data_IF_432534207229
#
_entry.id   IF_432534207229
#
_cell.length_a   1.000
_cell.length_b   1.000
_cell.length_c   1.000
_cell.angle_alpha   90.00
_cell.angle_beta   90.00
_cell.angle_gamma   90.00
#
_symmetry.space_group_name_H-M   'P 1'
#
loop_
_entity.id
_entity.type
_entity.pdbx_description
1 polymer ?
2 non-polymer ?
3 water ?
#
# COMPACT_ATOMS: atom_id res chain seq x y z
N UNK A 3 8.97 0.16 -23.63
CA UNK A 3 8.92 1.65 -23.76
C UNK A 3 7.63 2.20 -23.15
N UNK A 4 7.71 3.39 -22.51
CA UNK A 4 6.53 3.94 -21.80
C UNK A 4 5.45 4.37 -22.78
N UNK A 5 4.22 4.38 -22.32
CA UNK A 5 3.14 5.02 -23.06
C UNK A 5 2.70 6.25 -22.28
N UNK A 6 2.02 7.15 -22.98
CA UNK A 6 1.67 8.44 -22.37
C UNK A 6 0.34 8.37 -21.61
N UNK A 7 0.18 9.33 -20.69
CA UNK A 7 -1.06 9.49 -19.91
C UNK A 7 -1.10 8.64 -18.66
N UNK A 8 -2.28 8.59 -18.05
CA UNK A 8 -2.53 7.78 -16.85
C UNK A 8 -2.41 6.27 -17.12
N UNK A 9 -1.49 5.56 -16.41
CA UNK A 9 -1.30 4.15 -16.80
C UNK A 9 -2.49 3.24 -16.51
N UNK A 10 -3.46 3.71 -15.70
CA UNK A 10 -4.64 2.90 -15.41
C UNK A 10 -5.68 3.02 -16.52
N UNK A 11 -5.59 4.05 -17.35
CA UNK A 11 -6.69 4.36 -18.28
C UNK A 11 -6.85 3.27 -19.33
N UNK A 12 -8.08 2.76 -19.43
CA UNK A 12 -8.45 1.76 -20.45
C UNK A 12 -8.24 0.32 -20.05
N UNK A 13 -7.83 0.10 -18.81
CA UNK A 13 -7.54 -1.23 -18.33
C UNK A 13 -8.61 -1.76 -17.40
N UNK A 14 -8.89 -3.05 -17.52
CA UNK A 14 -9.67 -3.72 -16.50
C UNK A 14 -8.67 -4.09 -15.41
N UNK A 15 -9.05 -3.86 -14.17
CA UNK A 15 -8.16 -4.17 -13.06
C UNK A 15 -8.39 -5.60 -12.62
N UNK A 16 -7.32 -6.40 -12.71
CA UNK A 16 -7.35 -7.79 -12.35
C UNK A 16 -7.76 -7.94 -10.89
N UNK A 17 -8.71 -8.85 -10.64
CA UNK A 17 -9.21 -9.10 -9.28
C UNK A 17 -8.40 -10.19 -8.60
N UNK A 18 -7.80 -9.84 -7.47
CA UNK A 18 -6.99 -10.75 -6.68
C UNK A 18 -7.71 -12.04 -6.33
N UNK A 19 -7.23 -13.18 -6.84
CA UNK A 19 -7.85 -14.46 -6.47
C UNK A 19 -7.61 -14.85 -5.00
N UNK A 20 -6.47 -14.39 -4.46
CA UNK A 20 -6.03 -14.57 -3.06
C UNK A 20 -7.11 -13.95 -2.16
N UNK A 21 -7.44 -12.71 -2.44
CA UNK A 21 -8.43 -11.98 -1.65
C UNK A 21 -9.84 -12.52 -1.89
N UNK A 22 -10.16 -12.88 -3.13
CA UNK A 22 -11.46 -13.43 -3.42
C UNK A 22 -11.73 -14.70 -2.61
N UNK A 23 -10.71 -15.57 -2.51
CA UNK A 23 -10.80 -16.80 -1.68
C UNK A 23 -11.10 -16.43 -0.24
N UNK A 24 -10.37 -15.46 0.28
CA UNK A 24 -10.57 -15.01 1.65
C UNK A 24 -11.98 -14.48 1.86
N UNK A 25 -12.46 -13.66 0.94
CA UNK A 25 -13.79 -13.07 1.06
C UNK A 25 -14.87 -14.15 0.95
N UNK A 26 -14.68 -15.10 0.04
CA UNK A 26 -15.67 -16.19 -0.10
C UNK A 26 -15.77 -16.98 1.21
N UNK A 27 -14.62 -17.28 1.80
CA UNK A 27 -14.58 -18.03 3.08
C UNK A 27 -15.22 -17.21 4.20
N UNK A 28 -14.96 -15.90 4.20
CA UNK A 28 -15.52 -15.00 5.19
C UNK A 28 -17.04 -14.93 5.11
N UNK A 29 -17.59 -14.78 3.90
CA UNK A 29 -19.03 -14.71 3.71
C UNK A 29 -19.69 -16.01 4.16
N UNK A 30 -19.02 -17.14 3.96
CA UNK A 30 -19.53 -18.44 4.38
C UNK A 30 -19.76 -18.54 5.90
N UNK A 31 -19.05 -17.71 6.66
CA UNK A 31 -19.20 -17.67 8.13
C UNK A 31 -20.25 -16.68 8.61
N UNK A 32 -20.77 -15.87 7.69
CA UNK A 32 -21.76 -14.86 8.04
C UNK A 32 -23.17 -15.41 7.87
N UNK A 33 -23.94 -15.41 8.97
CA UNK A 33 -25.29 -15.98 8.95
C UNK A 33 -26.36 -15.09 8.30
N UNK A 34 -26.35 -13.79 8.59
CA UNK A 34 -27.37 -12.91 8.00
C UNK A 34 -27.22 -12.88 6.49
N UNK A 35 -28.31 -13.21 5.76
CA UNK A 35 -28.24 -13.25 4.30
C UNK A 35 -27.83 -11.93 3.66
N UNK A 36 -28.34 -10.81 4.16
CA UNK A 36 -28.05 -9.50 3.56
C UNK A 36 -26.58 -9.13 3.79
N UNK A 37 -26.09 -9.34 5.00
CA UNK A 37 -24.68 -9.07 5.33
C UNK A 37 -23.74 -10.00 4.56
N UNK A 38 -24.11 -11.27 4.44
CA UNK A 38 -23.37 -12.23 3.61
C UNK A 38 -23.25 -11.73 2.16
N UNK A 39 -24.35 -11.25 1.59
CA UNK A 39 -24.35 -10.76 0.20
C UNK A 39 -23.51 -9.50 0.04
N UNK A 40 -23.57 -8.62 1.05
CA UNK A 40 -22.70 -7.44 1.05
C UNK A 40 -21.24 -7.84 1.11
N UNK A 41 -20.90 -8.81 1.96
CA UNK A 41 -19.53 -9.31 2.05
C UNK A 41 -19.03 -9.83 0.72
N UNK A 42 -19.88 -10.59 0.03
CA UNK A 42 -19.51 -11.13 -1.28
C UNK A 42 -19.25 -10.07 -2.33
N UNK A 43 -19.90 -8.92 -2.22
CA UNK A 43 -19.64 -7.79 -3.11
C UNK A 43 -18.16 -7.41 -3.07
N UNK A 44 -17.51 -7.64 -1.93
CA UNK A 44 -16.12 -7.18 -1.76
C UNK A 44 -15.15 -7.85 -2.72
N UNK A 45 -15.44 -9.09 -3.10
CA UNK A 45 -14.47 -9.77 -3.97
C UNK A 45 -14.45 -9.18 -5.40
N UNK A 46 -15.42 -8.32 -5.72
CA UNK A 46 -15.50 -7.62 -7.01
C UNK A 46 -14.76 -6.28 -7.00
N UNK A 47 -14.18 -5.93 -5.85
CA UNK A 47 -13.52 -4.64 -5.70
C UNK A 47 -12.02 -4.89 -5.75
N UNK A 48 -11.32 -4.25 -6.71
CA UNK A 48 -9.90 -4.62 -6.89
C UNK A 48 -9.03 -4.14 -5.73
N UNK A 49 -8.09 -5.01 -5.40
CA UNK A 49 -7.09 -4.76 -4.36
C UNK A 49 -5.68 -4.98 -4.90
N UNK A 50 -4.71 -4.50 -4.16
CA UNK A 50 -3.32 -4.85 -4.48
C UNK A 50 -2.93 -6.19 -3.90
N UNK A 51 -2.04 -6.88 -4.61
CA UNK A 51 -1.55 -8.20 -4.21
C UNK A 51 -0.14 -8.01 -3.63
N UNK A 52 0.07 -8.45 -2.39
CA UNK A 52 1.30 -8.13 -1.67
C UNK A 52 2.33 -9.23 -1.78
N UNK A 53 3.55 -8.82 -2.09
CA UNK A 53 4.71 -9.75 -2.09
C UNK A 53 5.59 -9.40 -0.93
N UNK A 54 5.14 -9.80 0.25
CA UNK A 54 5.78 -9.41 1.50
C UNK A 54 6.79 -10.44 1.97
N UNK A 55 6.84 -11.59 1.29
CA UNK A 55 7.81 -12.66 1.56
C UNK A 55 8.23 -13.23 0.22
N UNK A 56 9.48 -13.67 0.13
CA UNK A 56 10.04 -14.11 -1.14
C UNK A 56 9.40 -15.43 -1.59
N UNK A 57 8.86 -16.19 -0.64
CA UNK A 57 8.13 -17.42 -0.99
C UNK A 57 6.95 -17.14 -1.90
N UNK A 58 6.44 -15.92 -1.92
CA UNK A 58 5.28 -15.62 -2.76
C UNK A 58 5.64 -15.28 -4.20
N UNK A 59 6.92 -15.13 -4.54
CA UNK A 59 7.21 -14.67 -5.91
C UNK A 59 6.62 -15.56 -7.02
N UNK A 60 6.63 -16.90 -6.87
CA UNK A 60 6.02 -17.70 -7.95
C UNK A 60 4.52 -17.46 -8.10
N UNK A 61 3.86 -16.95 -7.05
CA UNK A 61 2.46 -16.62 -7.15
C UNK A 61 2.24 -15.47 -8.13
N UNK A 62 3.22 -14.57 -8.25
CA UNK A 62 3.13 -13.54 -9.28
C UNK A 62 3.00 -14.16 -10.67
N UNK A 63 3.82 -15.17 -10.98
CA UNK A 63 3.68 -15.88 -12.26
C UNK A 63 2.28 -16.41 -12.48
N UNK A 64 1.72 -17.01 -11.44
CA UNK A 64 0.35 -17.53 -11.53
C UNK A 64 -0.67 -16.44 -11.82
N UNK A 65 -0.55 -15.29 -11.15
CA UNK A 65 -1.52 -14.21 -11.37
C UNK A 65 -1.35 -13.60 -12.75
N UNK A 66 -0.11 -13.45 -13.20
CA UNK A 66 0.13 -12.89 -14.52
C UNK A 66 -0.34 -13.83 -15.63
N UNK A 67 -0.16 -15.13 -15.42
CA UNK A 67 -0.65 -16.13 -16.39
C UNK A 67 -2.17 -16.09 -16.43
N UNK A 68 -2.80 -15.91 -15.28
CA UNK A 68 -4.26 -15.86 -15.19
C UNK A 68 -4.77 -14.59 -15.88
N UNK A 69 -4.15 -13.43 -15.58
CA UNK A 69 -4.55 -12.19 -16.24
C UNK A 69 -4.35 -12.28 -17.76
N UNK A 70 -3.27 -12.94 -18.18
CA UNK A 70 -3.01 -13.17 -19.60
C UNK A 70 -4.11 -14.01 -20.22
N UNK A 71 -4.52 -15.10 -19.54
CA UNK A 71 -5.63 -15.95 -20.04
C UNK A 71 -6.93 -15.17 -20.14
N UNK A 72 -7.24 -14.34 -19.16
CA UNK A 72 -8.47 -13.54 -19.17
C UNK A 72 -8.44 -12.57 -20.34
N UNK A 73 -7.29 -11.91 -20.52
CA UNK A 73 -7.12 -10.96 -21.63
C UNK A 73 -7.33 -11.65 -22.97
N UNK A 74 -6.76 -12.84 -23.11
CA UNK A 74 -6.84 -13.59 -24.36
C UNK A 74 -8.27 -14.05 -24.65
N UNK A 75 -8.98 -14.45 -23.60
CA UNK A 75 -10.34 -14.96 -23.78
C UNK A 75 -11.32 -13.83 -24.07
N UNK A 76 -11.16 -12.70 -23.41
CA UNK A 76 -12.15 -11.61 -23.46
C UNK A 76 -11.77 -10.43 -24.37
N UNK A 77 -10.49 -10.33 -24.71
CA UNK A 77 -9.99 -9.20 -25.47
C UNK A 77 -9.83 -7.93 -24.65
N UNK A 78 -10.13 -8.00 -23.35
CA UNK A 78 -10.04 -6.81 -22.49
C UNK A 78 -8.66 -6.76 -21.81
N UNK A 79 -7.91 -5.68 -22.04
CA UNK A 79 -6.58 -5.48 -21.44
C UNK A 79 -6.68 -5.48 -19.91
N UNK A 80 -5.79 -6.25 -19.29
CA UNK A 80 -5.75 -6.43 -17.83
C UNK A 80 -4.58 -5.68 -17.21
N UNK A 81 -4.81 -5.16 -16.01
CA UNK A 81 -3.78 -4.51 -15.21
C UNK A 81 -3.72 -5.20 -13.84
N UNK A 82 -2.53 -5.65 -13.46
CA UNK A 82 -2.29 -6.36 -12.19
C UNK A 82 -1.58 -5.43 -11.22
N UNK A 83 -2.13 -5.33 -10.00
CA UNK A 83 -1.65 -4.40 -8.97
C UNK A 83 -0.90 -5.17 -7.91
N UNK A 84 0.37 -4.81 -7.71
CA UNK A 84 1.24 -5.54 -6.78
C UNK A 84 1.93 -4.61 -5.80
N UNK A 85 2.34 -5.18 -4.66
CA UNK A 85 3.13 -4.46 -3.67
C UNK A 85 4.47 -5.15 -3.44
N UNK A 86 5.54 -4.38 -3.56
CA UNK A 86 6.88 -4.87 -3.29
C UNK A 86 7.20 -4.47 -1.85
N UNK A 87 7.37 -5.43 -0.95
CA UNK A 87 7.47 -5.11 0.50
C UNK A 87 8.35 -6.10 1.24
N UNK A 88 9.65 -6.05 1.03
CA UNK A 88 10.53 -6.99 1.71
C UNK A 88 11.93 -6.44 1.93
N UNK A 89 12.07 -5.13 2.10
CA UNK A 89 13.40 -4.58 2.39
C UNK A 89 14.06 -5.24 3.60
N UNK A 90 15.40 -5.35 3.58
CA UNK A 90 16.07 -5.79 4.79
C UNK A 90 15.98 -4.75 5.94
N UNK A 91 15.94 -5.24 7.18
CA UNK A 91 15.69 -4.39 8.34
C UNK A 91 14.42 -3.57 8.11
N UNK A 92 13.40 -4.26 7.56
CA UNK A 92 12.11 -3.65 7.21
C UNK A 92 11.49 -2.95 8.43
N UNK A 93 10.75 -1.89 8.18
CA UNK A 93 9.93 -1.25 9.21
C UNK A 93 10.83 -0.79 10.37
N UNK A 94 11.84 -0.02 10.03
CA UNK A 94 12.93 0.25 10.98
C UNK A 94 12.52 0.99 12.25
N UNK A 95 11.46 1.79 12.18
CA UNK A 95 10.98 2.53 13.37
C UNK A 95 9.95 1.79 14.19
N UNK A 96 9.55 0.61 13.74
CA UNK A 96 8.46 -0.13 14.38
C UNK A 96 8.97 -0.87 15.58
N UNK A 97 8.06 -1.12 16.53
CA UNK A 97 8.39 -1.88 17.73
C UNK A 97 8.83 -3.30 17.39
N UNK A 98 8.25 -3.86 16.33
CA UNK A 98 8.62 -5.18 15.84
C UNK A 98 8.46 -5.16 14.34
N UNK A 99 9.16 -6.06 13.63
CA UNK A 99 8.93 -6.24 12.21
C UNK A 99 8.78 -7.70 11.87
N UNK A 100 7.91 -7.96 10.90
CA UNK A 100 7.74 -9.29 10.35
C UNK A 100 8.71 -9.54 9.19
N UNK A 101 9.54 -8.55 8.82
CA UNK A 101 10.35 -8.69 7.61
C UNK A 101 11.37 -9.80 7.77
N UNK A 102 11.47 -10.65 6.75
CA UNK A 102 12.33 -11.83 6.84
C UNK A 102 13.82 -11.58 6.65
N UNK A 103 14.22 -10.43 6.12
CA UNK A 103 15.61 -10.17 5.80
C UNK A 103 16.21 -9.19 6.80
N UNK A 104 17.42 -9.53 7.26
CA UNK A 104 18.16 -8.69 8.21
C UNK A 104 19.47 -8.29 7.59
N UNK A 105 19.86 -7.03 7.75
CA UNK A 105 21.13 -6.56 7.18
C UNK A 105 22.31 -7.37 7.73
N UNK A 106 22.21 -7.76 8.99
CA UNK A 106 23.25 -8.55 9.65
C UNK A 106 23.39 -9.96 9.09
N UNK A 107 22.36 -10.48 8.43
CA UNK A 107 22.40 -11.81 7.82
C UNK A 107 22.20 -11.73 6.28
N UNK A 108 23.07 -10.97 5.64
CA UNK A 108 23.08 -10.87 4.17
C UNK A 108 21.81 -10.30 3.57
N UNK A 109 21.12 -9.45 4.32
CA UNK A 109 19.80 -8.97 3.88
C UNK A 109 19.80 -8.18 2.58
N UNK A 110 20.83 -7.38 2.33
CA UNK A 110 20.88 -6.59 1.11
C UNK A 110 20.94 -7.48 -0.12
N UNK A 111 21.83 -8.47 -0.09
CA UNK A 111 21.91 -9.38 -1.22
C UNK A 111 20.65 -10.24 -1.38
N UNK A 112 20.06 -10.67 -0.27
CA UNK A 112 18.79 -11.42 -0.29
C UNK A 112 17.66 -10.59 -0.87
N UNK A 113 17.66 -9.29 -0.60
CA UNK A 113 16.65 -8.41 -1.16
C UNK A 113 16.80 -8.31 -2.66
N UNK A 114 18.04 -8.13 -3.13
CA UNK A 114 18.25 -8.09 -4.57
C UNK A 114 17.78 -9.37 -5.24
N UNK A 115 18.04 -10.52 -4.60
CA UNK A 115 17.57 -11.80 -5.09
C UNK A 115 16.02 -11.89 -5.13
N UNK A 116 15.34 -11.33 -4.12
CA UNK A 116 13.90 -11.24 -4.10
C UNK A 116 13.38 -10.43 -5.29
N UNK A 117 13.98 -9.27 -5.54
CA UNK A 117 13.59 -8.46 -6.69
C UNK A 117 13.84 -9.23 -7.98
N UNK A 118 14.98 -9.91 -8.06
CA UNK A 118 15.28 -10.69 -9.25
C UNK A 118 14.23 -11.77 -9.49
N UNK A 119 13.74 -12.38 -8.42
CA UNK A 119 12.70 -13.41 -8.55
C UNK A 119 11.40 -12.81 -9.08
N UNK A 120 11.03 -11.63 -8.57
CA UNK A 120 9.86 -10.93 -9.12
C UNK A 120 10.06 -10.63 -10.60
N UNK A 121 11.24 -10.10 -10.94
CA UNK A 121 11.53 -9.79 -12.34
C UNK A 121 11.44 -11.01 -13.25
N UNK A 122 11.91 -12.16 -12.77
CA UNK A 122 11.86 -13.37 -13.59
C UNK A 122 10.42 -13.80 -13.88
N UNK A 123 9.50 -13.54 -12.95
CA UNK A 123 8.08 -13.81 -13.19
C UNK A 123 7.49 -12.84 -14.20
N UNK A 124 7.81 -11.56 -14.06
CA UNK A 124 7.30 -10.54 -14.95
C UNK A 124 7.77 -10.75 -16.38
N UNK A 125 9.02 -11.17 -16.55
CA UNK A 125 9.60 -11.45 -17.87
C UNK A 125 8.80 -12.50 -18.66
N UNK A 126 8.13 -13.41 -17.95
CA UNK A 126 7.34 -14.46 -18.62
C UNK A 126 6.03 -13.97 -19.21
N UNK A 127 5.55 -12.80 -18.75
CA UNK A 127 4.22 -12.34 -19.12
C UNK A 127 4.22 -10.87 -19.53
N UNK A 128 4.80 -10.58 -20.71
CA UNK A 128 4.93 -9.19 -21.12
C UNK A 128 3.66 -8.52 -21.63
N UNK A 129 2.56 -9.25 -21.78
CA UNK A 129 1.41 -8.70 -22.49
C UNK A 129 0.36 -8.12 -21.54
N UNK A 130 0.67 -8.15 -20.25
CA UNK A 130 -0.19 -7.57 -19.23
C UNK A 130 0.52 -6.38 -18.58
N UNK A 131 -0.25 -5.40 -18.14
CA UNK A 131 0.30 -4.23 -17.47
C UNK A 131 0.34 -4.45 -15.97
N UNK A 132 1.40 -3.97 -15.36
CA UNK A 132 1.58 -4.07 -13.89
C UNK A 132 1.76 -2.68 -13.31
N UNK A 133 1.03 -2.39 -12.24
CA UNK A 133 1.29 -1.25 -11.36
C UNK A 133 1.81 -1.78 -10.04
N UNK A 134 2.96 -1.27 -9.59
CA UNK A 134 3.58 -1.72 -8.34
C UNK A 134 3.71 -0.57 -7.35
N UNK A 135 3.31 -0.81 -6.10
CA UNK A 135 3.65 0.08 -4.98
C UNK A 135 4.95 -0.42 -4.40
N UNK A 136 5.90 0.50 -4.27
CA UNK A 136 7.25 0.13 -3.85
C UNK A 136 7.50 0.47 -2.38
N UNK A 137 7.58 -0.60 -1.57
CA UNK A 137 8.13 -0.57 -0.22
C UNK A 137 7.45 0.42 0.74
N UNK A 138 6.21 0.10 1.12
CA UNK A 138 5.56 0.83 2.22
C UNK A 138 6.45 0.91 3.46
N UNK A 139 6.35 2.02 4.19
CA UNK A 139 7.01 2.14 5.51
C UNK A 139 8.53 2.00 5.36
N UNK A 140 9.10 2.56 4.30
CA UNK A 140 10.57 2.50 4.13
C UNK A 140 11.16 3.91 4.15
N UNK A 141 11.22 4.54 2.98
CA UNK A 141 11.89 5.84 2.84
C UNK A 141 11.25 6.96 3.69
N UNK A 142 9.95 6.86 3.96
CA UNK A 142 9.31 7.85 4.84
C UNK A 142 10.02 7.93 6.21
N UNK A 143 10.58 6.82 6.66
CA UNK A 143 11.38 6.80 7.89
C UNK A 143 12.61 7.68 7.81
N UNK A 144 13.18 7.84 6.61
CA UNK A 144 14.37 8.69 6.48
C UNK A 144 14.03 10.16 6.68
N UNK A 145 12.77 10.53 6.50
CA UNK A 145 12.36 11.92 6.67
C UNK A 145 12.16 12.28 8.13
N UNK A 146 11.52 11.40 8.88
CA UNK A 146 11.11 11.74 10.24
C UNK A 146 11.66 10.88 11.36
N UNK A 147 12.18 9.71 11.04
CA UNK A 147 12.57 8.76 12.10
C UNK A 147 14.04 8.47 12.16
N UNK A 148 14.88 9.43 11.75
CA UNK A 148 16.32 9.23 11.83
C UNK A 148 16.82 9.32 13.28
N UNK A 149 15.95 9.71 14.19
CA UNK A 149 16.30 9.57 15.62
C UNK A 149 16.42 8.10 16.05
N UNK A 150 15.83 7.20 15.26
CA UNK A 150 15.84 5.76 15.59
C UNK A 150 17.11 5.13 15.01
N UNK A 151 17.94 4.55 15.87
CA UNK A 151 19.21 3.97 15.44
C UNK A 151 19.04 2.94 14.30
N UNK A 152 18.02 2.09 14.39
CA UNK A 152 17.77 1.10 13.32
C UNK A 152 17.50 1.78 11.98
N UNK A 153 16.82 2.93 12.01
CA UNK A 153 16.58 3.66 10.77
C UNK A 153 17.87 4.26 10.19
N UNK A 154 18.73 4.84 11.03
CA UNK A 154 20.00 5.29 10.51
C UNK A 154 20.81 4.15 9.93
N UNK A 155 20.72 2.99 10.57
CA UNK A 155 21.42 1.79 10.10
C UNK A 155 20.87 1.24 8.81
N UNK A 156 19.60 1.54 8.53
CA UNK A 156 18.90 0.99 7.35
C UNK A 156 18.86 1.94 6.18
N UNK A 157 19.19 3.22 6.38
CA UNK A 157 19.06 4.23 5.32
C UNK A 157 19.70 3.83 4.00
N UNK A 158 20.96 3.41 4.03
CA UNK A 158 21.65 3.08 2.80
C UNK A 158 20.96 1.92 2.09
N UNK A 159 20.56 0.90 2.84
CA UNK A 159 19.89 -0.26 2.28
C UNK A 159 18.50 0.07 1.70
N UNK A 160 17.74 0.92 2.39
CA UNK A 160 16.45 1.32 1.88
C UNK A 160 16.63 2.05 0.53
N UNK A 161 17.56 2.99 0.46
CA UNK A 161 17.78 3.73 -0.78
C UNK A 161 18.26 2.75 -1.86
N UNK A 162 19.25 1.92 -1.55
CA UNK A 162 19.81 0.96 -2.51
C UNK A 162 18.71 0.02 -3.01
N UNK A 163 17.90 -0.50 -2.08
CA UNK A 163 16.89 -1.49 -2.44
C UNK A 163 15.80 -0.89 -3.29
N UNK A 164 15.31 0.28 -2.90
CA UNK A 164 14.27 0.94 -3.68
C UNK A 164 14.79 1.30 -5.07
N UNK A 165 16.01 1.82 -5.18
CA UNK A 165 16.56 2.15 -6.49
C UNK A 165 16.74 0.88 -7.35
N UNK A 166 17.20 -0.21 -6.73
CA UNK A 166 17.37 -1.46 -7.47
C UNK A 166 16.02 -1.94 -7.98
N UNK A 167 15.01 -1.94 -7.10
CA UNK A 167 13.66 -2.35 -7.50
C UNK A 167 13.13 -1.48 -8.64
N UNK A 168 13.25 -0.16 -8.52
CA UNK A 168 12.77 0.73 -9.58
C UNK A 168 13.48 0.50 -10.91
N UNK A 169 14.80 0.30 -10.86
CA UNK A 169 15.53 0.09 -12.12
C UNK A 169 15.12 -1.23 -12.75
N UNK A 170 14.99 -2.28 -11.95
CA UNK A 170 14.62 -3.59 -12.44
C UNK A 170 13.18 -3.59 -13.00
N UNK A 171 12.26 -2.97 -12.27
CA UNK A 171 10.88 -2.99 -12.70
C UNK A 171 10.66 -2.07 -13.89
N UNK A 172 11.35 -0.93 -13.93
CA UNK A 172 11.21 -0.01 -15.08
C UNK A 172 11.76 -0.65 -16.36
N UNK A 173 12.82 -1.45 -16.21
CA UNK A 173 13.37 -2.18 -17.37
C UNK A 173 12.34 -3.11 -17.99
N UNK A 174 11.37 -3.56 -17.19
CA UNK A 174 10.32 -4.47 -17.66
C UNK A 174 8.99 -3.76 -17.93
N UNK A 175 9.00 -2.42 -17.92
CA UNK A 175 7.80 -1.67 -18.24
C UNK A 175 6.70 -1.67 -17.19
N UNK A 176 7.08 -1.92 -15.94
CA UNK A 176 6.15 -1.86 -14.81
C UNK A 176 6.02 -0.40 -14.41
N UNK A 177 4.80 0.03 -14.10
CA UNK A 177 4.56 1.39 -13.58
C UNK A 177 4.63 1.38 -12.08
N UNK A 178 5.58 2.13 -11.53
CA UNK A 178 5.81 2.12 -10.08
C UNK A 178 5.37 3.40 -9.40
N UNK A 179 4.83 3.23 -8.19
CA UNK A 179 4.57 4.34 -7.28
C UNK A 179 5.28 4.00 -6.00
N UNK A 180 6.19 4.89 -5.61
CA UNK A 180 7.00 4.69 -4.42
C UNK A 180 6.19 5.10 -3.20
N UNK A 181 6.21 4.30 -2.14
CA UNK A 181 5.48 4.69 -0.95
C UNK A 181 5.97 6.03 -0.40
N UNK A 182 5.02 6.88 -0.03
CA UNK A 182 5.37 8.18 0.54
C UNK A 182 4.55 8.51 1.79
N UNK A 183 4.37 7.54 2.67
CA UNK A 183 3.69 7.84 3.93
C UNK A 183 2.27 8.31 3.73
N UNK A 184 1.87 9.27 4.54
CA UNK A 184 0.49 9.76 4.57
C UNK A 184 0.52 11.13 5.24
N UNK A 185 -0.64 11.78 5.30
CA UNK A 185 -0.74 13.15 5.79
C UNK A 185 -0.21 13.30 7.21
N UNK A 186 -0.43 12.29 8.03
CA UNK A 186 -0.02 12.32 9.44
C UNK A 186 1.44 12.01 9.68
N UNK A 187 2.12 11.60 8.61
CA UNK A 187 3.53 11.24 8.70
C UNK A 187 4.34 12.33 8.02
N UNK A 188 4.21 12.45 6.70
CA UNK A 188 5.01 13.38 5.90
C UNK A 188 4.31 14.70 5.60
N UNK A 189 3.03 14.83 5.97
CA UNK A 189 2.23 16.02 5.65
C UNK A 189 2.44 17.20 6.58
N UNK A 190 3.01 16.95 7.77
CA UNK A 190 3.37 18.01 8.68
C UNK A 190 4.29 18.96 7.95
N UNK A 191 4.06 20.25 8.14
CA UNK A 191 4.72 21.25 7.34
C UNK A 191 6.24 21.06 7.31
N UNK A 192 6.83 20.79 8.49
CA UNK A 192 8.30 20.61 8.59
C UNK A 192 8.85 19.46 7.75
N UNK A 193 7.99 18.50 7.41
CA UNK A 193 8.41 17.30 6.71
C UNK A 193 8.25 17.38 5.19
N UNK A 194 7.54 18.39 4.70
CA UNK A 194 7.24 18.50 3.28
C UNK A 194 8.50 18.68 2.42
N UNK A 195 9.36 19.64 2.79
CA UNK A 195 10.53 19.89 1.99
C UNK A 195 11.54 18.72 2.01
N UNK A 196 11.83 18.15 3.20
CA UNK A 196 12.78 17.00 3.15
C UNK A 196 12.18 15.82 2.40
N UNK A 197 10.85 15.66 2.44
CA UNK A 197 10.21 14.60 1.64
C UNK A 197 10.41 14.83 0.14
N UNK A 198 10.15 16.06 -0.31
CA UNK A 198 10.29 16.38 -1.71
C UNK A 198 11.73 16.16 -2.16
N UNK A 199 12.70 16.58 -1.35
CA UNK A 199 14.09 16.37 -1.71
C UNK A 199 14.42 14.89 -1.84
N UNK A 200 14.01 14.10 -0.85
CA UNK A 200 14.34 12.67 -0.84
C UNK A 200 13.71 11.92 -2.01
N UNK A 201 12.42 12.12 -2.24
CA UNK A 201 11.78 11.35 -3.31
C UNK A 201 12.29 11.79 -4.69
N UNK A 202 12.57 13.08 -4.86
CA UNK A 202 13.16 13.54 -6.13
C UNK A 202 14.55 12.93 -6.34
N UNK A 203 15.30 12.76 -5.26
CA UNK A 203 16.62 12.12 -5.36
C UNK A 203 16.51 10.67 -5.77
N UNK A 204 15.54 9.95 -5.21
CA UNK A 204 15.31 8.56 -5.59
C UNK A 204 14.94 8.42 -7.06
N UNK A 205 14.06 9.29 -7.54
CA UNK A 205 13.69 9.34 -8.95
C UNK A 205 14.93 9.55 -9.81
N UNK A 206 15.76 10.51 -9.43
CA UNK A 206 17.02 10.75 -10.17
C UNK A 206 17.93 9.50 -10.18
N UNK A 207 18.22 8.96 -9.01
CA UNK A 207 19.13 7.83 -8.93
C UNK A 207 18.60 6.54 -9.55
N UNK A 208 17.25 6.44 -9.63
CA UNK A 208 16.62 5.32 -10.34
C UNK A 208 16.55 5.53 -11.85
N UNK A 209 17.07 6.67 -12.33
CA UNK A 209 17.26 6.91 -13.78
C UNK A 209 16.18 7.71 -14.46
N UNK A 210 15.23 8.27 -13.71
CA UNK A 210 14.19 9.14 -14.25
C UNK A 210 13.31 8.49 -15.32
N UNK A 211 13.12 7.18 -15.24
CA UNK A 211 12.25 6.50 -16.17
C UNK A 211 10.83 7.01 -15.97
N UNK A 212 10.11 7.23 -17.07
CA UNK A 212 8.70 7.61 -16.99
C UNK A 212 7.84 6.49 -16.43
N UNK A 213 8.38 5.28 -16.36
CA UNK A 213 7.69 4.19 -15.67
C UNK A 213 7.68 4.41 -14.16
N UNK A 214 8.58 5.24 -13.63
CA UNK A 214 8.51 5.62 -12.22
C UNK A 214 7.50 6.74 -12.17
N UNK A 215 6.24 6.37 -11.97
CA UNK A 215 5.13 7.27 -12.23
C UNK A 215 4.91 8.28 -11.11
N UNK A 216 5.20 7.87 -9.88
CA UNK A 216 4.96 8.79 -8.78
C UNK A 216 5.02 8.09 -7.44
N UNK A 217 4.11 8.52 -6.56
CA UNK A 217 4.11 8.12 -5.15
C UNK A 217 2.76 7.52 -4.75
N UNK A 218 2.78 6.66 -3.75
CA UNK A 218 1.55 6.08 -3.17
C UNK A 218 1.43 6.59 -1.74
N UNK A 219 0.21 6.97 -1.37
CA UNK A 219 -0.01 7.48 -0.02
C UNK A 219 -1.12 6.74 0.70
N UNK A 220 -1.07 6.86 2.01
CA UNK A 220 -2.09 6.30 2.90
C UNK A 220 -2.09 4.77 2.91
N UNK A 221 -0.99 4.15 2.49
CA UNK A 221 -0.96 2.70 2.35
C UNK A 221 -1.22 2.04 3.69
N UNK A 222 -2.22 1.17 3.74
CA UNK A 222 -2.60 0.45 4.97
C UNK A 222 -3.07 1.39 6.08
N UNK A 223 -3.40 2.63 5.71
CA UNK A 223 -3.82 3.61 6.71
C UNK A 223 -5.32 3.88 6.59
N UNK A 224 -5.79 4.94 7.26
CA UNK A 224 -7.21 5.19 7.47
C UNK A 224 -7.60 6.64 7.26
N UNK A 225 -6.68 7.46 6.75
CA UNK A 225 -6.95 8.88 6.55
C UNK A 225 -8.03 9.11 5.49
N UNK A 226 -8.74 10.22 5.64
CA UNK A 226 -9.66 10.65 4.61
C UNK A 226 -8.89 11.11 3.40
N UNK A 227 -9.51 10.97 2.23
CA UNK A 227 -9.00 11.65 1.05
C UNK A 227 -9.25 13.15 1.20
N UNK A 228 -10.50 13.53 1.48
CA UNK A 228 -10.83 14.93 1.70
C UNK A 228 -11.98 15.02 2.69
N UNK A 229 -11.68 15.53 3.89
CA UNK A 229 -12.66 15.62 4.97
C UNK A 229 -13.23 17.03 5.09
N UNK A 230 -14.54 17.12 5.34
CA UNK A 230 -15.18 18.44 5.49
C UNK A 230 -14.78 19.04 6.85
N UNK A 231 -14.71 18.20 7.87
CA UNK A 231 -14.24 18.63 9.17
C UNK A 231 -13.09 17.73 9.58
N UNK A 232 -11.98 18.35 9.98
CA UNK A 232 -10.79 17.59 10.32
C UNK A 232 -11.08 16.58 11.44
N UNK A 233 -10.38 15.46 11.37
CA UNK A 233 -10.38 14.46 12.42
C UNK A 233 -9.63 15.06 13.61
N UNK A 234 -10.24 15.00 14.82
CA UNK A 234 -9.57 15.61 15.98
C UNK A 234 -8.13 15.11 16.20
N UNK A 235 -7.83 13.91 15.73
CA UNK A 235 -6.50 13.34 15.89
C UNK A 235 -5.40 14.12 15.12
N UNK A 236 -5.83 14.92 14.15
CA UNK A 236 -4.94 15.68 13.27
C UNK A 236 -4.56 17.07 13.80
N UNK A 237 -5.00 17.37 15.01
CA UNK A 237 -4.76 18.69 15.58
C UNK A 237 -3.27 19.09 15.47
N UNK A 238 -3.04 20.32 15.01
CA UNK A 238 -1.70 20.86 14.79
C UNK A 238 -1.16 20.73 13.38
N UNK A 239 -1.72 19.79 12.60
CA UNK A 239 -1.27 19.57 11.23
C UNK A 239 -2.31 20.15 10.26
N UNK A 240 -1.96 21.22 9.56
CA UNK A 240 -2.89 21.85 8.62
C UNK A 240 -3.26 20.93 7.47
N UNK A 241 -2.39 19.97 7.18
CA UNK A 241 -2.60 19.07 6.06
C UNK A 241 -3.21 17.79 6.61
N UNK A 242 -4.51 17.88 6.90
CA UNK A 242 -5.17 16.90 7.74
C UNK A 242 -5.82 15.74 7.00
N UNK A 243 -5.70 15.73 5.67
CA UNK A 243 -6.18 14.61 4.85
C UNK A 243 -5.25 14.41 3.67
N UNK A 244 -5.51 13.37 2.89
CA UNK A 244 -4.53 13.02 1.86
C UNK A 244 -4.46 14.02 0.74
N UNK A 245 -5.62 14.56 0.33
CA UNK A 245 -5.61 15.56 -0.71
C UNK A 245 -4.86 16.82 -0.29
N UNK A 246 -5.05 17.25 0.95
CA UNK A 246 -4.26 18.38 1.46
C UNK A 246 -2.76 18.12 1.45
N UNK A 247 -2.38 16.92 1.90
CA UNK A 247 -0.99 16.47 1.86
C UNK A 247 -0.43 16.52 0.45
N UNK A 248 -1.13 15.87 -0.47
CA UNK A 248 -0.64 15.83 -1.84
C UNK A 248 -0.58 17.23 -2.48
N UNK A 249 -1.59 18.07 -2.23
CA UNK A 249 -1.56 19.43 -2.75
C UNK A 249 -0.41 20.24 -2.18
N UNK A 250 0.01 19.93 -0.96
CA UNK A 250 1.14 20.64 -0.35
C UNK A 250 2.48 20.11 -0.86
N UNK A 251 2.55 18.80 -1.11
CA UNK A 251 3.80 18.15 -1.48
C UNK A 251 4.12 18.23 -2.97
N UNK A 252 3.11 18.04 -3.81
CA UNK A 252 3.34 17.97 -5.26
C UNK A 252 4.10 19.17 -5.85
N UNK A 253 3.76 20.42 -5.45
CA UNK A 253 4.52 21.56 -5.98
C UNK A 253 5.99 21.53 -5.60
N UNK A 254 6.30 21.03 -4.40
CA UNK A 254 7.70 20.96 -3.95
C UNK A 254 8.47 19.87 -4.70
N UNK A 255 7.82 18.74 -4.96
CA UNK A 255 8.39 17.72 -5.82
C UNK A 255 8.74 18.30 -7.18
N UNK A 256 7.81 19.04 -7.76
CA UNK A 256 8.05 19.64 -9.07
C UNK A 256 9.25 20.58 -9.02
N UNK A 257 9.33 21.41 -7.97
CA UNK A 257 10.51 22.29 -7.80
C UNK A 257 11.82 21.53 -7.68
N UNK A 258 11.76 20.36 -7.05
CA UNK A 258 12.90 19.48 -6.89
C UNK A 258 13.19 18.62 -8.12
N UNK A 259 12.43 18.82 -9.20
CA UNK A 259 12.76 18.16 -10.46
C UNK A 259 11.91 16.96 -10.84
N UNK A 260 10.84 16.68 -10.10
CA UNK A 260 9.99 15.54 -10.45
C UNK A 260 8.51 15.87 -10.38
N UNK A 261 7.85 15.82 -11.55
CA UNK A 261 6.40 16.00 -11.63
C UNK A 261 5.70 14.65 -11.35
N UNK A 262 5.71 14.27 -10.07
CA UNK A 262 5.17 13.00 -9.61
C UNK A 262 3.64 12.98 -9.68
N UNK A 263 3.09 11.82 -10.03
CA UNK A 263 1.67 11.56 -9.87
C UNK A 263 1.46 10.72 -8.63
N UNK A 264 0.20 10.50 -8.26
CA UNK A 264 -0.08 9.85 -6.98
C UNK A 264 -1.19 8.81 -7.11
N UNK A 265 -1.12 7.78 -6.27
CA UNK A 265 -2.28 6.95 -5.97
C UNK A 265 -2.50 6.95 -4.48
N UNK A 266 -3.75 6.79 -4.05
CA UNK A 266 -4.11 6.93 -2.64
C UNK A 266 -4.94 5.74 -2.21
N UNK A 267 -4.51 5.05 -1.16
CA UNK A 267 -5.28 3.97 -0.56
C UNK A 267 -6.48 4.55 0.15
N UNK A 268 -7.68 4.01 -0.10
CA UNK A 268 -8.89 4.38 0.67
C UNK A 268 -9.60 3.14 1.20
N UNK A 269 -8.93 1.99 1.15
CA UNK A 269 -9.56 0.72 1.49
C UNK A 269 -10.17 0.63 2.88
N UNK A 270 -9.58 1.33 3.85
CA UNK A 270 -10.09 1.29 5.23
C UNK A 270 -10.38 2.71 5.74
N UNK A 271 -10.80 3.59 4.83
CA UNK A 271 -11.03 4.98 5.16
C UNK A 271 -12.50 5.37 5.29
N UNK A 272 -13.40 4.38 5.32
CA UNK A 272 -14.83 4.70 5.31
C UNK A 272 -15.34 5.41 6.53
N UNK A 273 -14.70 5.15 7.67
CA UNK A 273 -15.06 5.81 8.93
C UNK A 273 -13.86 6.64 9.44
N UNK A 274 -14.13 7.94 9.63
CA UNK A 274 -13.16 8.87 10.17
C UNK A 274 -13.34 9.01 11.68
N UNK A 275 -12.37 9.64 12.33
CA UNK A 275 -12.45 9.95 13.77
C UNK A 275 -12.52 8.69 14.64
N UNK A 276 -11.69 7.70 14.34
CA UNK A 276 -11.69 6.44 15.08
C UNK A 276 -10.37 6.18 15.83
N UNK A 277 -9.50 7.18 15.87
CA UNK A 277 -8.19 6.99 16.50
C UNK A 277 -7.94 7.93 17.67
N UNK A 278 -7.30 7.38 18.70
CA UNK A 278 -6.85 8.18 19.86
C UNK A 278 -5.59 8.96 19.53
N UNK A 279 -4.71 8.35 18.73
CA UNK A 279 -3.45 8.93 18.31
C UNK A 279 -3.31 8.66 16.83
N UNK A 280 -2.78 9.64 16.10
CA UNK A 280 -2.68 9.52 14.66
C UNK A 280 -1.75 8.38 14.26
N UNK A 281 -0.74 8.10 15.06
CA UNK A 281 0.19 7.01 14.77
C UNK A 281 -0.32 5.60 15.05
N UNK A 282 -1.58 5.49 15.47
CA UNK A 282 -2.18 4.18 15.72
C UNK A 282 -2.65 3.56 14.41
N UNK A 283 -2.05 2.44 14.03
CA UNK A 283 -2.27 1.86 12.72
C UNK A 283 -2.74 0.41 12.73
N UNK A 284 -2.67 -0.23 13.89
CA UNK A 284 -2.85 -1.66 13.92
C UNK A 284 -4.28 -2.07 14.22
N UNK A 285 -4.94 -2.65 13.22
CA UNK A 285 -6.29 -3.14 13.37
C UNK A 285 -7.20 -2.11 14.03
N UNK A 286 -7.23 -0.89 13.51
CA UNK A 286 -7.96 0.19 14.19
C UNK A 286 -9.45 -0.13 14.23
N UNK A 287 -10.00 -0.11 15.44
CA UNK A 287 -11.33 -0.62 15.68
C UNK A 287 -12.42 0.24 15.03
N UNK A 288 -13.35 -0.42 14.38
CA UNK A 288 -14.50 0.27 13.81
C UNK A 288 -14.22 0.91 12.47
N UNK A 289 -13.08 0.58 11.85
CA UNK A 289 -12.85 1.05 10.48
C UNK A 289 -13.90 0.48 9.54
N UNK A 290 -14.16 1.22 8.47
CA UNK A 290 -15.04 0.73 7.40
C UNK A 290 -14.36 0.76 6.06
N UNK A 291 -14.82 -0.11 5.14
CA UNK A 291 -14.34 0.01 3.77
C UNK A 291 -14.64 1.41 3.26
N UNK A 292 -13.73 1.98 2.48
CA UNK A 292 -13.90 3.36 2.02
C UNK A 292 -14.29 3.51 0.57
N UNK A 293 -13.99 4.70 0.05
CA UNK A 293 -14.27 5.06 -1.34
C UNK A 293 -13.78 3.94 -2.27
N UNK A 294 -14.62 3.54 -3.22
CA UNK A 294 -14.24 2.50 -4.16
C UNK A 294 -13.14 2.95 -5.10
N UNK A 295 -12.28 2.01 -5.51
CA UNK A 295 -11.24 2.37 -6.49
C UNK A 295 -11.87 3.05 -7.71
N UNK A 296 -11.23 4.09 -8.19
CA UNK A 296 -11.77 4.93 -9.26
C UNK A 296 -10.66 5.77 -9.86
N UNK A 297 -10.82 6.13 -11.13
CA UNK A 297 -9.98 7.12 -11.76
C UNK A 297 -10.62 8.51 -11.71
N UNK A 298 -11.81 8.61 -11.12
CA UNK A 298 -12.45 9.92 -10.91
C UNK A 298 -11.92 10.51 -9.62
N UNK A 299 -10.77 11.17 -9.72
CA UNK A 299 -10.04 11.65 -8.54
C UNK A 299 -10.19 13.17 -8.42
N UNK A 300 -9.87 13.74 -7.24
CA UNK A 300 -10.11 15.18 -7.07
C UNK A 300 -8.98 16.08 -7.59
N UNK A 301 -7.95 15.50 -8.21
CA UNK A 301 -6.83 16.27 -8.72
C UNK A 301 -6.17 15.56 -9.90
N UNK A 302 -5.74 16.35 -10.90
CA UNK A 302 -4.95 15.86 -12.01
C UNK A 302 -3.68 15.14 -11.56
N UNK A 303 -3.21 15.47 -10.36
CA UNK A 303 -1.98 14.85 -9.88
C UNK A 303 -2.25 13.45 -9.34
N UNK A 304 -3.51 13.12 -9.09
CA UNK A 304 -3.85 11.80 -8.55
C UNK A 304 -4.37 10.92 -9.67
N UNK A 305 -3.56 9.92 -10.04
CA UNK A 305 -3.96 8.97 -11.09
C UNK A 305 -5.17 8.11 -10.71
N UNK A 306 -5.22 7.67 -9.44
CA UNK A 306 -6.26 6.71 -9.05
C UNK A 306 -6.42 6.69 -7.54
N UNK A 307 -7.65 6.44 -7.11
CA UNK A 307 -7.94 6.00 -5.74
C UNK A 307 -7.98 4.49 -5.84
N UNK A 308 -7.31 3.82 -4.90
CA UNK A 308 -7.12 2.38 -4.94
C UNK A 308 -7.36 1.77 -3.55
N UNK A 309 -7.43 0.44 -3.49
CA UNK A 309 -7.41 -0.31 -2.22
C UNK A 309 -6.11 -1.09 -2.20
N UNK A 310 -5.15 -0.62 -1.41
CA UNK A 310 -3.82 -1.22 -1.42
C UNK A 310 -3.77 -2.30 -0.36
N UNK A 311 -3.91 -1.93 0.91
CA UNK A 311 -4.07 -2.92 1.98
C UNK A 311 -5.41 -3.64 1.82
N UNK A 312 -5.41 -4.99 1.78
CA UNK A 312 -6.71 -5.68 1.62
C UNK A 312 -7.41 -5.82 2.99
N UNK A 313 -8.46 -5.04 3.18
CA UNK A 313 -9.20 -5.05 4.44
C UNK A 313 -9.70 -6.42 4.85
N UNK A 314 -9.44 -6.79 6.10
CA UNK A 314 -9.80 -8.13 6.56
C UNK A 314 -8.55 -8.89 6.92
N UNK A 315 -7.44 -8.56 6.27
CA UNK A 315 -6.17 -9.16 6.61
C UNK A 315 -5.59 -8.41 7.78
N UNK A 316 -5.22 -9.13 8.84
CA UNK A 316 -4.77 -8.48 10.07
C UNK A 316 -3.49 -7.67 9.89
N UNK A 317 -3.31 -6.66 10.74
CA UNK A 317 -2.09 -5.86 10.71
C UNK A 317 -1.03 -6.41 11.65
N UNK A 318 -1.47 -7.30 12.55
CA UNK A 318 -0.59 -7.84 13.58
C UNK A 318 -1.39 -8.48 14.69
N UNK A 319 -0.75 -9.42 15.39
CA UNK A 319 -1.37 -10.14 16.49
C UNK A 319 -1.50 -9.27 17.72
N UNK A 320 -2.53 -9.54 18.52
CA UNK A 320 -2.66 -8.91 19.83
C UNK A 320 -2.08 -9.75 20.98
N UNK A 321 -1.51 -10.90 20.67
CA UNK A 321 -0.91 -11.77 21.69
C UNK A 321 0.45 -11.19 22.13
N UNK A 322 0.50 -10.66 23.35
CA UNK A 322 1.71 -9.98 23.85
C UNK A 322 2.91 -10.90 23.97
N UNK A 323 2.67 -12.21 23.97
CA UNK A 323 3.71 -13.23 24.09
C UNK A 323 4.29 -13.67 22.76
N UNK A 324 3.62 -13.31 21.67
CA UNK A 324 4.05 -13.74 20.33
C UNK A 324 5.39 -13.10 19.96
N UNK A 325 6.30 -13.89 19.33
CA UNK A 325 7.61 -13.38 18.92
C UNK A 325 7.59 -12.06 18.14
N UNK A 326 6.67 -11.91 17.19
CA UNK A 326 6.65 -10.68 16.40
C UNK A 326 5.62 -9.62 16.89
N UNK A 327 5.17 -9.75 18.13
CA UNK A 327 4.23 -8.79 18.70
C UNK A 327 4.71 -7.36 18.64
N UNK A 328 3.85 -6.49 18.12
CA UNK A 328 4.08 -5.07 18.09
C UNK A 328 3.12 -4.42 19.09
N UNK A 329 3.65 -3.61 19.99
CA UNK A 329 2.83 -2.92 21.01
C UNK A 329 1.69 -2.07 20.42
N UNK A 330 1.81 -1.67 19.14
CA UNK A 330 0.72 -0.94 18.49
C UNK A 330 -0.53 -1.74 18.40
N UNK A 331 -0.37 -3.06 18.38
CA UNK A 331 -1.52 -3.92 18.24
C UNK A 331 -2.27 -4.16 19.55
N UNK A 332 -1.73 -3.61 20.63
CA UNK A 332 -2.43 -3.68 21.93
C UNK A 332 -3.03 -2.37 22.41
N UNK A 333 -3.08 -1.38 21.51
CA UNK A 333 -3.65 -0.08 21.87
C UNK A 333 -5.13 -0.21 22.16
N UNK A 334 -5.66 0.73 22.94
CA UNK A 334 -7.07 0.71 23.32
C UNK A 334 -8.02 0.80 22.13
N UNK A 335 -7.58 1.43 21.06
CA UNK A 335 -8.42 1.56 19.86
C UNK A 335 -8.12 0.51 18.79
N UNK A 336 -7.38 -0.52 19.16
CA UNK A 336 -7.13 -1.67 18.27
C UNK A 336 -8.14 -2.77 18.57
N UNK A 337 -8.59 -3.44 17.52
CA UNK A 337 -9.54 -4.54 17.63
C UNK A 337 -8.81 -5.78 18.12
N UNK A 338 -9.31 -6.37 19.21
CA UNK A 338 -8.66 -7.53 19.83
C UNK A 338 -9.75 -8.55 20.18
N UNK A 339 -9.42 -9.86 20.19
CA UNK A 339 -8.13 -10.44 19.82
C UNK A 339 -7.90 -10.46 18.30
N UNK A 340 -6.65 -10.22 17.92
CA UNK A 340 -6.26 -10.17 16.50
C UNK A 340 -5.25 -11.27 16.21
N UNK A 341 -5.34 -11.88 15.01
CA UNK A 341 -4.37 -12.93 14.61
C UNK A 341 -3.11 -12.35 13.99
N UNK A 342 -2.19 -13.22 13.55
CA UNK A 342 -0.92 -12.78 12.99
C UNK A 342 -1.11 -11.87 11.77
N UNK A 343 -0.19 -10.92 11.62
CA UNK A 343 -0.21 -10.00 10.47
C UNK A 343 -0.37 -10.73 9.15
N UNK A 344 -1.26 -10.22 8.30
CA UNK A 344 -1.50 -10.81 6.98
C UNK A 344 -2.51 -11.94 6.95
N UNK A 345 -2.83 -12.52 8.11
CA UNK A 345 -3.82 -13.59 8.19
C UNK A 345 -5.24 -13.03 8.36
N UNK A 346 -6.25 -13.85 8.05
CA UNK A 346 -7.62 -13.40 8.06
C UNK A 346 -8.14 -13.08 9.47
N UNK A 347 -8.81 -11.95 9.57
CA UNK A 347 -9.34 -11.44 10.84
C UNK A 347 -10.85 -11.23 10.62
N UNK A 348 -11.62 -12.28 10.86
CA UNK A 348 -13.04 -12.33 10.50
C UNK A 348 -13.86 -11.19 11.12
N UNK A 349 -13.73 -11.00 12.44
CA UNK A 349 -14.53 -9.97 13.12
C UNK A 349 -14.24 -8.58 12.55
N UNK A 350 -12.99 -8.36 12.18
CA UNK A 350 -12.56 -7.09 11.62
C UNK A 350 -13.14 -6.87 10.25
N UNK A 351 -13.11 -7.91 9.42
CA UNK A 351 -13.74 -7.88 8.11
C UNK A 351 -15.24 -7.60 8.22
N UNK A 352 -15.92 -8.26 9.16
CA UNK A 352 -17.35 -8.03 9.36
C UNK A 352 -17.62 -6.53 9.63
N UNK A 353 -16.81 -5.93 10.51
CA UNK A 353 -16.98 -4.51 10.77
C UNK A 353 -16.67 -3.63 9.57
N UNK A 354 -15.67 -4.01 8.78
CA UNK A 354 -15.38 -3.26 7.54
C UNK A 354 -16.60 -3.24 6.60
N UNK A 355 -17.28 -4.39 6.51
CA UNK A 355 -18.49 -4.51 5.70
C UNK A 355 -19.65 -3.68 6.29
N UNK A 356 -19.90 -3.87 7.59
CA UNK A 356 -20.99 -3.14 8.24
C UNK A 356 -20.78 -1.64 8.12
N UNK A 357 -19.52 -1.22 8.21
CA UNK A 357 -19.19 0.19 8.31
C UNK A 357 -18.79 0.84 6.99
N UNK A 358 -18.93 0.09 5.90
CA UNK A 358 -18.52 0.58 4.58
C UNK A 358 -19.18 1.91 4.25
N UNK A 359 -18.40 2.83 3.70
CA UNK A 359 -18.91 4.11 3.29
C UNK A 359 -18.20 4.51 2.00
N UNK A 360 -18.94 4.53 0.88
CA UNK A 360 -20.37 4.27 0.73
C UNK A 360 -20.73 2.82 1.10
N UNK A 361 -21.98 2.59 1.48
CA UNK A 361 -22.36 1.26 1.89
C UNK A 361 -22.25 0.24 0.76
N UNK A 362 -22.03 -1.01 1.13
CA UNK A 362 -22.00 -2.10 0.16
C UNK A 362 -23.43 -2.50 -0.19
N UNK A 363 -23.64 -2.77 -1.47
CA UNK A 363 -24.88 -3.33 -1.94
C UNK A 363 -24.73 -4.83 -1.95
N UNK A 364 -25.85 -5.52 -1.73
CA UNK A 364 -25.87 -6.98 -1.69
C UNK A 364 -25.30 -7.63 -2.95
X LIG B 1 1.88 1.14 8.58
X LIG B 1 1.40 1.45 7.23
X LIG B 1 2.07 0.57 6.17
X LIG B 1 2.23 -0.80 6.60
X LIG B 1 2.61 -1.18 7.96
X LIG B 1 2.02 -0.25 9.03
X LIG B 1 2.18 -1.79 5.51
X LIG B 1 1.75 -3.18 5.99
X LIG B 1 0.34 -3.25 5.87
X LIG B 1 2.12 2.16 9.62
X LIG B 1 2.30 3.59 9.12
X LIG B 1 2.21 4.63 10.44
X LIG B 1 0.88 4.58 11.08
X LIG B 1 3.27 4.20 11.40
X LIG B 1 2.51 6.02 10.01
#
# INVERSE_FOLDING_TARGET
TPVPSTGNPFEGYDIYLSPYYAEEVEAAAAMIDDPVLKAKALKVKEIPTFIWFDVVRKTPDLGRYLADATAIQQRTGRKQLVQIVVYDLPDRDCAAAASNGEFSLADGGMEKYKDYVDRLASEIRKYPDVRIVAVIEPDSLANMVTNMNVAKCRGAEAAYKEGVIYALRQLSALGVYSYVDAGHAGWLGWNANLAPSARLFAQIYKDAGRSAFIRGLATNVSNYNALSATTRDPVTQGNDNYDELRFINALAPLLRNEGWDAKFIVDQGRSGVQNIRQEWGNWCNVYGAGFGMRPTLNTPSSAIDAIVWIKPGGEADGTSDTSAPRYDTHCGKSDSHKPAPEAGTWFQEYFVNLVKNANPPLAAALEHHHHHH
EPE N1 C2 C3 N4 C5 C6 C7 C8 O8 C9 C10 S O1S O2S O3S
#
